data_IF_836242297278
#
_entry.id   IF_836242297278
#
_cell.length_a   1.000
_cell.length_b   1.000
_cell.length_c   1.000
_cell.angle_alpha   90.00
_cell.angle_beta   90.00
_cell.angle_gamma   90.00
#
_symmetry.space_group_name_H-M   'P 1'
#
loop_
_entity.id
_entity.type
_entity.pdbx_description
1 polymer ?
#
# COMPACT_ATOMS: atom_id res chain seq x y z
N UNK A 1 -5.22 5.41 25.98
CA UNK A 1 -5.11 4.53 25.70
C UNK A 1 -3.54 3.67 25.82
N UNK A 2 -3.51 2.12 26.07
CA UNK A 2 -2.14 1.48 26.11
C UNK A 2 -1.20 1.93 24.87
N UNK A 3 -1.18 2.08 24.12
CA UNK A 3 -0.32 2.45 22.65
C UNK A 3 0.25 3.74 22.33
N UNK A 4 0.39 3.97 23.44
CA UNK A 4 1.49 5.71 23.12
C UNK A 4 2.61 5.26 23.00
N UNK A 5 3.97 6.24 22.62
CA UNK A 5 4.91 6.46 22.49
C UNK A 5 5.23 6.86 23.69
N UNK A 6 6.83 7.22 23.66
CA UNK A 6 7.88 7.02 23.08
C UNK A 6 7.82 5.76 23.18
N UNK A 7 8.34 4.81 21.67
CA UNK A 7 8.62 3.34 21.25
C UNK A 7 10.52 3.22 21.57
N UNK A 8 10.66 2.32 22.47
CA UNK A 8 12.49 2.06 22.84
C UNK A 8 12.97 1.51 21.51
N UNK A 9 12.36 0.83 20.54
CA UNK A 9 13.13 0.42 19.55
C UNK A 9 12.31 0.29 18.25
N UNK A 10 12.02 -0.13 17.13
CA UNK A 10 11.55 -0.89 16.08
C UNK A 10 10.73 -1.74 16.03
N UNK A 11 11.29 -2.43 16.48
CA UNK A 11 10.04 -3.70 17.19
C UNK A 11 9.04 -3.20 17.92
N UNK A 12 9.40 -2.69 19.45
CA UNK A 12 7.85 -2.26 20.11
C UNK A 12 7.13 -1.42 19.64
N UNK A 13 7.59 -0.49 18.39
CA UNK A 13 6.57 0.27 17.80
C UNK A 13 5.81 -0.33 17.27
N UNK A 14 6.10 -1.60 16.23
CA UNK A 14 5.67 -2.44 14.97
C UNK A 14 4.74 -3.32 15.52
N UNK A 15 5.19 -3.84 16.68
CA UNK A 15 4.88 -4.84 18.15
C UNK A 15 3.62 -3.89 18.40
N UNK A 16 3.70 -3.00 18.94
CA UNK A 16 2.46 -2.39 19.40
C UNK A 16 0.67 -1.74 18.62
N UNK A 17 1.73 -1.97 17.26
CA UNK A 17 0.34 -1.34 15.89
C UNK A 17 -0.32 -3.24 16.19
N UNK A 18 0.12 -4.01 15.77
CA UNK A 18 0.17 -5.39 16.24
C UNK A 18 -0.78 -5.56 17.28
N UNK A 19 -0.42 -5.42 18.70
CA UNK A 19 -1.17 -5.68 19.98
C UNK A 19 -2.48 -4.42 19.93
N UNK A 20 -2.30 -3.54 19.60
CA UNK A 20 -3.50 -2.59 19.23
C UNK A 20 -4.70 -3.30 18.56
N UNK A 21 -4.26 -3.92 17.15
CA UNK A 21 -5.23 -4.29 16.33
C UNK A 21 -5.82 -5.43 16.88
N UNK A 22 -4.95 -6.65 18.11
CA UNK A 22 -5.44 -7.39 18.65
C UNK A 22 -6.59 -7.95 19.86
N UNK A 23 -6.44 -6.45 20.45
CA UNK A 23 -6.99 -6.04 21.61
C UNK A 23 -8.47 -5.02 20.96
N UNK A 24 -8.05 -4.82 19.88
CA UNK A 24 -9.66 -3.85 19.57
C UNK A 24 -10.49 -5.20 18.50
N UNK A 25 -9.74 -6.68 17.75
CA UNK A 25 -10.61 -7.45 17.35
C UNK A 25 -10.93 -8.37 18.69
N UNK A 26 -10.03 -8.28 19.60
CA UNK A 26 -11.20 -9.29 20.71
C UNK A 26 -12.29 -8.71 21.48
N UNK A 27 -12.15 -6.84 21.41
CA UNK A 27 -13.20 -6.63 22.49
C UNK A 27 -14.24 -6.16 21.54
N UNK A 28 -14.11 -6.13 20.17
CA UNK A 28 -15.16 -5.48 19.19
C UNK A 28 -15.61 -6.35 17.60
N UNK A 29 -14.36 -7.27 17.32
CA UNK A 29 -14.77 -7.84 16.55
C UNK A 29 -16.25 -8.54 16.28
N UNK A 30 -17.40 -8.55 15.09
CA UNK A 30 -18.33 -9.15 15.03
C UNK A 30 -18.47 -9.67 13.82
N UNK A 31 -18.48 -11.29 13.88
CA UNK A 31 -18.02 -12.21 13.16
C UNK A 31 -19.48 -12.34 12.55
N UNK A 32 -20.88 -11.72 12.72
CA UNK A 32 -22.18 -12.09 12.24
C UNK A 32 -22.61 -10.78 11.42
N UNK A 33 -21.92 -9.67 11.24
CA UNK A 33 -21.56 -8.38 10.50
C UNK A 33 -21.05 -8.75 9.17
N UNK A 34 -21.34 -8.76 8.11
CA UNK A 34 -21.12 -8.86 7.40
C UNK A 34 -20.30 -7.56 6.48
N UNK A 35 -18.86 -7.24 6.85
CA UNK A 35 -18.20 -6.71 6.24
C UNK A 35 -17.80 -6.92 4.83
N UNK A 36 -18.49 -6.83 4.08
CA UNK A 36 -18.49 -7.03 2.60
C UNK A 36 -18.98 -5.26 1.97
N UNK A 37 -17.59 -4.91 1.61
CA UNK A 37 -17.71 -3.89 0.93
C UNK A 37 -17.83 -3.87 -0.64
N UNK A 38 -18.77 -3.71 -1.24
CA UNK A 38 -18.85 -3.49 -2.50
C UNK A 38 -17.73 -3.32 -3.35
N UNK A 39 -17.79 -4.41 -4.51
CA UNK A 39 -16.70 -3.93 -5.40
C UNK A 39 -14.72 -3.57 -4.73
N UNK A 40 -14.81 -4.08 -3.53
CA UNK A 40 -13.49 -4.47 -2.77
C UNK A 40 -13.67 -6.21 -2.72
N UNK A 41 -12.55 -6.49 -2.78
CA UNK A 41 -12.36 -8.12 -2.66
C UNK A 41 -12.04 -8.24 -0.83
N UNK A 42 -12.81 -9.42 -0.75
CA UNK A 42 -13.62 -9.60 0.96
C UNK A 42 -12.94 -11.32 0.90
N UNK A 43 -11.94 -11.67 1.71
CA UNK A 43 -11.15 -13.01 2.08
C UNK A 43 -12.28 -13.61 2.80
N UNK A 44 -12.85 -14.60 2.62
CA UNK A 44 -13.32 -15.99 2.79
C UNK A 44 -13.29 -15.85 4.42
N UNK A 45 -12.13 -15.72 4.90
CA UNK A 45 -11.92 -15.52 6.70
C UNK A 45 -12.02 -14.45 6.90
N UNK A 46 -12.29 -13.16 6.29
CA UNK A 46 -12.29 -11.59 6.82
C UNK A 46 -13.21 -11.66 8.07
N UNK A 47 -14.49 -12.54 8.04
CA UNK A 47 -15.16 -12.33 9.19
C UNK A 47 -15.01 -13.48 10.86
N UNK A 48 -13.78 -13.79 10.30
CA UNK A 48 -13.01 -15.02 11.09
C UNK A 48 -11.99 -14.07 12.12
N UNK A 49 -12.47 -13.79 13.37
CA UNK A 49 -11.77 -13.41 14.60
C UNK A 49 -10.30 -14.49 14.84
N UNK A 50 -10.53 -15.09 14.51
CA UNK A 50 -9.18 -16.48 14.55
C UNK A 50 -8.47 -16.24 13.48
N UNK A 51 -8.86 -16.20 12.48
CA UNK A 51 -8.37 -15.80 11.33
C UNK A 51 -7.04 -14.85 11.42
N UNK A 52 -7.87 -13.77 12.07
CA UNK A 52 -7.18 -12.34 11.86
C UNK A 52 -6.02 -12.52 12.85
N UNK A 53 -6.45 -13.45 14.42
CA UNK A 53 -5.51 -13.21 15.36
C UNK A 53 -4.29 -14.10 15.22
N UNK A 54 -4.28 -15.36 14.50
CA UNK A 54 -3.29 -16.15 13.86
C UNK A 54 -2.32 -15.44 12.93
N UNK A 55 -2.74 -14.48 11.60
CA UNK A 55 -1.59 -14.23 11.59
C UNK A 55 -1.53 -12.67 12.31
N UNK A 56 -2.01 -12.10 12.69
CA UNK A 56 -1.36 -11.24 13.85
C UNK A 56 -0.26 -11.86 14.75
N UNK A 57 -0.56 -13.14 15.37
CA UNK A 57 0.47 -13.82 15.98
C UNK A 57 1.96 -14.10 15.45
N UNK A 58 1.32 -14.35 13.84
CA UNK A 58 2.65 -15.12 12.97
C UNK A 58 3.69 -13.82 12.88
N UNK A 59 2.82 -12.53 12.55
CA UNK A 59 3.56 -11.09 12.25
C UNK A 59 4.77 -10.84 13.94
N UNK A 60 3.52 -11.10 14.67
CA UNK A 60 4.47 -10.58 16.69
C UNK A 60 5.49 -11.80 16.48
N UNK A 61 5.87 -12.80 16.56
CA UNK A 61 6.47 -14.04 15.98
C UNK A 61 8.26 -13.55 15.22
N UNK A 62 7.48 -12.78 14.09
CA UNK A 62 8.77 -13.00 13.19
C UNK A 62 9.36 -11.66 13.37
N UNK A 63 8.45 -10.37 13.74
CA UNK A 63 9.16 -8.89 13.50
C UNK A 63 10.15 -8.87 14.00
N UNK A 64 10.71 -9.33 15.26
CA UNK A 64 11.90 -9.19 15.99
C UNK A 64 13.15 -9.28 15.06
N UNK A 65 12.85 -10.49 14.30
CA UNK A 65 14.11 -11.26 13.33
C UNK A 65 14.08 -10.58 12.33
N UNK A 66 13.24 -9.97 11.32
CA UNK A 66 13.25 -9.35 10.04
C UNK A 66 13.56 -8.20 9.90
N UNK A 67 13.78 -7.52 11.25
CA UNK A 67 14.11 -5.69 11.10
C UNK A 67 15.61 -5.80 10.56
N UNK A 68 15.55 -4.73 10.17
CA UNK A 68 17.37 -3.71 9.61
C UNK A 68 17.92 -4.15 10.68
N UNK A 69 19.56 -4.54 11.24
CA UNK A 69 20.30 -4.32 12.25
C UNK A 69 20.87 -2.76 12.14
N UNK A 70 20.99 -1.86 10.89
CA UNK A 70 21.56 -0.81 10.55
C UNK A 70 21.24 0.57 11.43
N UNK A 71 22.02 1.06 12.51
CA UNK A 71 21.35 2.38 13.05
C UNK A 71 20.77 3.22 12.32
N UNK A 72 21.11 3.24 11.27
CA UNK A 72 20.74 4.68 10.11
C UNK A 72 19.41 3.99 9.72
N UNK A 73 19.24 3.11 9.80
CA UNK A 73 17.68 2.43 8.56
C UNK A 73 16.39 2.27 10.21
N UNK A 74 17.11 2.08 11.25
CA UNK A 74 16.17 1.89 12.66
C UNK A 74 16.35 3.70 12.79
N UNK A 75 17.03 4.13 12.71
CA UNK A 75 16.91 5.60 13.44
C UNK A 75 15.66 6.62 12.88
N UNK A 76 15.02 6.95 14.25
CA UNK A 76 13.12 7.47 14.14
C UNK A 76 13.26 8.54 13.21
N UNK A 77 12.89 9.55 12.41
CA UNK A 77 12.71 10.53 11.36
C UNK A 77 11.01 11.16 11.80
N UNK A 78 10.97 12.33 11.58
CA UNK A 78 10.12 13.26 11.45
C UNK A 78 9.16 12.85 10.10
N UNK A 79 8.48 12.41 9.25
CA UNK A 79 7.87 12.19 8.47
C UNK A 79 6.39 12.75 7.91
N UNK A 80 6.40 13.78 6.82
CA UNK A 80 5.10 14.17 6.17
C UNK A 80 4.16 13.16 5.93
N UNK A 81 3.42 13.95 6.10
CA UNK A 81 2.21 12.74 5.94
C UNK A 81 1.86 12.36 4.41
N UNK A 82 1.73 13.29 3.83
CA UNK A 82 1.05 13.71 2.28
C UNK A 82 1.56 14.56 1.75
N UNK A 83 2.99 14.21 1.13
CA UNK A 83 4.31 14.81 0.56
C UNK A 83 3.65 15.34 -0.98
N UNK A 84 2.69 15.74 -1.34
CA UNK A 84 2.80 16.28 -2.99
C UNK A 84 2.65 17.33 -2.99
N UNK A 85 2.71 17.39 -4.84
CA UNK A 85 3.25 18.73 -5.41
C UNK A 85 1.69 20.10 -4.97
N UNK A 86 1.06 20.19 -4.65
CA UNK A 86 0.13 20.40 -3.60
C UNK A 86 0.59 21.52 -2.23
N UNK A 87 1.69 20.30 -1.59
CA UNK A 87 1.86 20.63 -0.20
C UNK A 87 3.56 21.26 -0.95
N UNK A 88 3.82 21.81 -1.82
CA UNK A 88 4.82 22.75 -1.91
C UNK A 88 5.06 23.64 -2.48
N UNK A 89 6.16 24.85 -1.99
CA UNK A 89 5.60 26.08 -2.72
C UNK A 89 7.24 26.56 -2.94
N UNK A 90 7.22 26.61 -4.35
CA UNK A 90 8.41 26.99 -4.70
C UNK A 90 8.36 28.17 -5.28
N UNK A 91 9.53 29.20 -5.46
CA UNK A 91 9.55 30.66 -5.96
C UNK A 91 10.03 30.47 -7.77
N UNK A 92 9.49 31.78 -8.27
CA UNK A 92 9.91 31.71 -10.02
C UNK A 92 11.52 31.18 -10.38
N UNK A 93 12.14 31.17 -8.71
CA UNK A 93 13.60 30.58 -9.15
C UNK A 93 13.67 28.64 -9.25
N UNK A 94 12.13 28.20 -9.17
CA UNK A 94 12.22 26.88 -8.58
C UNK A 94 13.29 26.67 -7.38
N UNK A 95 13.12 27.60 -6.59
CA UNK A 95 13.55 27.39 -5.26
C UNK A 95 12.84 27.09 -3.93
N UNK A 96 12.76 25.52 -3.24
CA UNK A 96 11.63 25.08 -2.24
C UNK A 96 11.37 26.47 -1.14
N UNK A 97 10.35 26.90 -1.16
CA UNK A 97 10.15 28.33 0.02
C UNK A 97 9.61 27.60 0.94
N UNK A 98 8.35 26.64 1.11
CA UNK A 98 7.65 25.82 2.17
C UNK A 98 7.06 24.92 1.98
N UNK A 99 6.93 23.98 3.06
CA UNK A 99 6.24 22.54 3.02
C UNK A 99 4.91 22.80 4.42
N UNK A 100 4.06 22.70 3.31
CA UNK A 100 2.65 22.86 4.43
C UNK A 100 2.16 21.79 5.09
N UNK A 101 0.90 21.66 5.34
CA UNK A 101 0.45 20.54 5.68
C UNK A 101 0.63 19.49 6.15
N UNK A 102 1.92 19.92 7.54
CA UNK A 102 2.17 18.85 8.85
C UNK A 102 1.01 18.29 9.74
N UNK A 103 -0.14 18.45 9.22
CA UNK A 103 -1.18 18.13 10.03
C UNK A 103 -0.95 16.70 9.88
N UNK A 104 -0.63 15.62 11.01
CA UNK A 104 -0.91 14.41 11.13
C UNK A 104 0.47 14.01 10.90
N UNK A 105 1.61 14.48 10.80
CA UNK A 105 3.40 13.96 11.16
C UNK A 105 3.34 13.30 11.99
N UNK A 106 4.20 12.22 11.39
CA UNK A 106 4.48 10.97 12.39
C UNK A 106 6.09 11.04 12.40
N UNK A 107 6.43 10.15 13.65
CA UNK A 107 7.71 9.55 13.63
C UNK A 107 7.25 8.74 13.47
N UNK A 108 8.15 8.21 12.31
CA UNK A 108 8.78 6.24 12.21
C UNK A 108 10.10 6.05 11.77
N UNK A 109 10.86 4.82 12.16
CA UNK A 109 12.41 4.48 11.23
C UNK A 109 12.33 4.67 9.59
N UNK A 110 13.83 5.10 9.33
CA UNK A 110 13.61 5.19 8.17
C UNK A 110 13.26 4.62 7.43
N UNK A 111 13.32 3.05 7.43
CA UNK A 111 13.08 2.11 6.91
C UNK A 111 11.63 1.59 6.44
N UNK A 112 10.47 2.34 7.16
CA UNK A 112 9.52 2.29 7.22
C UNK A 112 8.85 3.76 6.74
N UNK A 113 9.35 4.82 6.68
CA UNK A 113 9.04 6.07 6.20
C UNK A 113 9.50 6.74 5.17
N UNK A 114 11.17 6.10 4.69
CA UNK A 114 11.36 6.61 4.01
C UNK A 114 10.77 6.10 1.94
N UNK A 115 10.06 7.15 1.56
CA UNK A 115 9.10 6.44 0.25
C UNK A 115 10.00 7.47 -1.05
N UNK A 116 10.65 7.10 -2.02
CA UNK A 116 10.40 7.67 -3.35
C UNK A 116 9.66 8.63 -3.61
N UNK A 117 9.81 9.68 -4.32
CA UNK A 117 9.17 11.23 -4.55
C UNK A 117 7.66 10.59 -5.25
N UNK A 118 6.49 10.72 -4.69
CA UNK A 118 5.21 10.36 -5.60
C UNK A 118 4.89 11.34 -6.78
N UNK A 119 6.14 12.08 -7.26
CA UNK A 119 6.50 12.68 -8.06
C UNK A 119 6.56 11.86 -9.53
N UNK A 120 7.39 10.82 -8.97
CA UNK A 120 7.80 9.89 -9.80
C UNK A 120 7.01 8.34 -9.86
N UNK A 121 6.43 7.85 -11.04
CA UNK A 121 5.83 6.87 -11.56
C UNK A 121 7.08 5.90 -11.74
N UNK A 122 6.88 4.91 -10.57
CA UNK A 122 7.37 4.02 -10.59
C UNK A 122 6.61 2.27 -11.10
N UNK A 123 5.38 3.07 -11.88
CA UNK A 123 4.70 1.70 -12.00
C UNK A 123 4.72 1.46 -13.48
N UNK A 124 5.66 2.56 -14.32
CA UNK A 124 5.91 2.36 -16.20
C UNK A 124 6.64 1.63 -15.98
N UNK A 125 6.36 0.58 -17.34
CA UNK A 125 7.56 0.11 -18.15
C UNK A 125 8.90 1.46 -18.58
N UNK A 126 9.70 1.16 -17.84
CA UNK A 126 11.15 1.67 -17.99
C UNK A 126 11.83 1.86 -19.42
N UNK A 127 11.30 2.78 -20.49
CA UNK A 127 12.08 3.49 -21.68
C UNK A 127 13.11 4.51 -22.16
N UNK A 128 13.84 3.99 -22.03
CA UNK A 128 14.88 5.13 -21.76
C UNK A 128 14.89 6.19 -23.36
N UNK A 129 14.31 5.38 -24.32
CA UNK A 129 14.47 5.97 -25.34
C UNK A 129 12.85 5.92 -26.97
N UNK A 130 12.75 6.94 -27.40
CA UNK A 130 11.47 6.86 -27.84
C UNK A 130 11.86 5.51 -28.95
N UNK A 131 11.13 4.77 -29.56
CA UNK A 131 11.10 3.75 -30.77
C UNK A 131 11.30 4.51 -32.25
N UNK A 132 11.79 3.58 -32.92
CA UNK A 132 12.28 4.25 -34.28
C UNK A 132 10.67 4.47 -34.95
N UNK A 133 9.85 3.93 -34.67
CA UNK A 133 8.44 4.17 -34.94
C UNK A 133 7.49 4.99 -34.89
N UNK A 134 8.07 5.77 -33.90
CA UNK A 134 7.87 6.44 -32.67
C UNK A 134 6.26 7.48 -33.64
N UNK A 135 7.20 8.09 -34.51
CA UNK A 135 6.62 9.25 -35.70
C UNK A 135 5.03 8.40 -36.34
N UNK A 136 5.21 7.32 -36.56
CA UNK A 136 4.04 6.65 -37.61
C UNK A 136 3.02 6.34 -36.66
N UNK A 137 3.00 6.56 -35.35
CA UNK A 137 2.15 6.04 -34.15
C UNK A 137 1.25 7.07 -33.97
N UNK A 138 0.03 6.79 -33.83
CA UNK A 138 -1.42 7.35 -33.19
C UNK A 138 -0.79 8.24 -32.33
N UNK A 139 -1.67 9.45 -31.82
CA UNK A 139 -1.47 10.48 -30.70
C UNK A 139 -1.54 9.88 -29.15
N UNK A 140 -2.36 8.85 -29.41
CA UNK A 140 -2.62 8.68 -27.77
C UNK A 140 -1.38 7.46 -27.63
N UNK A 141 -0.74 6.80 -27.51
CA UNK A 141 0.38 5.91 -28.08
C UNK A 141 1.20 7.39 -28.10
N UNK A 142 1.88 7.89 -28.77
CA UNK A 142 2.44 8.87 -28.79
C UNK A 142 2.67 9.59 -27.29
N UNK A 143 1.57 10.29 -27.12
CA UNK A 143 1.73 10.63 -25.70
C UNK A 143 2.03 10.29 -24.56
N UNK A 144 1.53 8.19 -24.22
CA UNK A 144 2.01 7.63 -23.72
C UNK A 144 3.36 7.23 -23.63
N UNK A 145 3.89 6.51 -24.72
CA UNK A 145 5.42 6.79 -24.93
C UNK A 145 6.50 8.07 -24.37
N UNK A 146 5.74 9.65 -24.82
CA UNK A 146 6.87 10.71 -24.14
C UNK A 146 6.82 10.18 -22.88
N UNK A 147 4.96 9.87 -21.71
CA UNK A 147 5.21 10.05 -20.43
C UNK A 147 6.34 9.27 -20.25
N UNK A 148 6.03 7.81 -20.69
CA UNK A 148 7.03 7.09 -19.95
C UNK A 148 8.62 7.05 -20.26
N UNK A 149 8.90 7.66 -21.29
CA UNK A 149 10.61 8.27 -21.76
C UNK A 149 10.88 9.42 -20.52
N UNK A 150 9.45 10.61 -20.28
CA UNK A 150 9.66 11.30 -19.55
C UNK A 150 10.36 10.80 -18.30
N UNK A 151 9.43 10.17 -17.70
CA UNK A 151 9.15 9.66 -16.18
C UNK A 151 10.26 8.39 -15.95
N UNK A 152 11.03 7.42 -17.24
CA UNK A 152 12.19 7.16 -17.00
C UNK A 152 13.33 7.98 -16.71
N UNK A 153 13.44 8.96 -17.86
CA UNK A 153 14.65 9.92 -17.31
C UNK A 153 14.67 10.54 -15.72
N UNK A 154 13.46 10.91 -15.69
CA UNK A 154 13.12 11.50 -14.19
C UNK A 154 13.77 10.55 -13.07
N UNK A 155 12.88 9.17 -12.96
CA UNK A 155 13.59 8.50 -12.21
C UNK A 155 14.98 8.18 -12.24
N UNK A 156 15.78 8.08 -13.04
CA UNK A 156 17.15 7.86 -13.26
C UNK A 156 17.85 9.10 -12.91
N UNK A 157 17.61 10.47 -12.91
CA UNK A 157 18.35 11.25 -12.53
C UNK A 157 17.95 10.99 -10.98
N UNK A 158 16.84 10.81 -10.49
CA UNK A 158 16.62 11.06 -9.37
C UNK A 158 17.37 10.04 -8.47
N UNK A 159 17.48 8.92 -9.09
CA UNK A 159 18.24 7.99 -8.38
C UNK A 159 19.87 8.23 -8.32
N UNK A 160 20.11 8.73 -9.38
CA UNK A 160 21.76 9.25 -9.80
C UNK A 160 21.98 9.81 -8.46
N UNK A 161 20.92 11.42 -8.18
CA UNK A 161 21.29 12.45 -7.57
C UNK A 161 21.19 11.80 -6.26
N UNK A 162 20.26 11.16 -5.77
CA UNK A 162 20.26 10.31 -4.29
C UNK A 162 20.98 9.54 -4.06
N UNK A 163 21.88 9.01 -5.07
CA UNK A 163 22.90 8.40 -4.54
C UNK A 163 24.07 8.99 -4.14
N UNK A 164 23.86 10.42 -4.71
CA UNK A 164 25.18 11.13 -4.59
C UNK A 164 25.21 12.21 -3.22
N UNK A 165 23.86 12.60 -3.35
CA UNK A 165 23.38 13.61 -2.20
C UNK A 165 22.59 13.52 -0.85
N UNK A 166 22.16 11.64 -1.19
CA UNK A 166 20.95 11.51 0.37
C UNK A 166 21.77 9.96 0.03
N UNK A 167 23.00 9.81 0.49
CA UNK A 167 23.21 8.19 0.70
C UNK A 167 22.17 7.18 1.46
N UNK A 168 22.01 7.59 2.28
CA UNK A 168 20.95 6.90 3.47
C UNK A 168 19.65 6.81 2.75
N UNK A 169 18.74 7.39 1.98
CA UNK A 169 17.74 7.60 1.13
C UNK A 169 18.46 5.94 -0.01
N UNK A 170 19.18 6.59 -0.18
CA UNK A 170 19.59 5.54 -1.69
C UNK A 170 19.88 4.51 -0.95
N UNK A 171 19.97 4.13 -0.13
CA UNK A 171 20.28 2.60 0.82
C UNK A 171 18.95 2.23 1.11
N UNK A 172 18.08 2.85 1.23
CA UNK A 172 16.47 2.48 1.95
C UNK A 172 16.19 1.53 0.75
N UNK A 173 16.09 2.74 -0.41
CA UNK A 173 15.39 2.35 -1.67
C UNK A 173 16.34 0.91 -2.26
N UNK A 174 17.17 0.52 -2.00
CA UNK A 174 17.83 -0.51 -2.33
C UNK A 174 17.98 -1.52 -1.32
N UNK A 175 17.42 -1.53 -0.01
CA UNK A 175 17.49 -2.56 1.02
C UNK A 175 16.41 -3.91 0.93
N UNK A 176 17.11 -4.85 0.74
CA UNK A 176 16.82 -6.14 0.78
C UNK A 176 15.41 -5.91 1.23
N UNK A 177 13.92 -6.75 0.77
CA UNK A 177 13.23 -6.83 1.63
C UNK A 177 12.34 -5.70 2.42
N UNK A 178 12.48 -4.39 1.60
CA UNK A 178 12.46 -2.94 2.03
C UNK A 178 11.13 -2.42 1.86
N UNK A 179 10.73 -3.22 0.96
CA UNK A 179 9.20 -3.41 0.36
C UNK A 179 7.97 -4.13 1.18
N UNK A 180 8.49 -5.66 1.68
CA UNK A 180 7.62 -6.30 2.42
C UNK A 180 7.58 -5.64 3.74
N UNK A 181 9.01 -4.91 4.29
CA UNK A 181 8.70 -4.75 5.46
C UNK A 181 7.79 -3.03 5.87
N UNK A 182 7.83 -2.39 5.00
CA UNK A 182 6.55 -1.71 4.38
C UNK A 182 5.38 -1.81 4.35
N UNK A 183 5.09 -2.97 3.62
CA UNK A 183 3.92 -3.74 3.61
C UNK A 183 3.44 -3.99 4.55
N UNK A 184 4.42 -4.59 5.58
CA UNK A 184 3.45 -5.25 6.83
C UNK A 184 3.12 -4.08 7.78
N UNK A 185 3.91 -3.10 8.14
CA UNK A 185 3.50 -2.37 8.65
C UNK A 185 2.16 -1.21 8.05
N UNK A 186 2.00 -1.27 6.84
CA UNK A 186 0.90 -0.90 5.81
C UNK A 186 -0.46 -1.59 6.33
N UNK A 187 -0.24 -2.79 6.32
CA UNK A 187 -1.38 -3.33 6.66
C UNK A 187 -1.91 -4.41 8.16
N UNK A 188 -0.62 -4.67 8.91
CA UNK A 188 -0.88 -4.85 10.13
C UNK A 188 -2.29 -4.35 10.88
N UNK A 189 -2.24 -2.80 10.54
CA UNK A 189 -2.89 -2.33 11.79
C UNK A 189 -4.34 -1.82 11.31
N UNK A 190 -4.87 -2.43 10.35
CA UNK A 190 -6.58 -2.44 10.20
C UNK A 190 -6.95 -3.73 9.03
N UNK A 191 -6.57 -4.83 9.93
CA UNK A 191 -6.97 -5.99 8.93
C UNK A 191 -8.30 -6.38 8.93
N UNK A 192 -9.31 -5.88 10.34
CA UNK A 192 -10.51 -6.58 10.39
C UNK A 192 -11.14 -5.50 9.15
N UNK A 193 -11.15 -3.89 9.41
CA UNK A 193 -11.69 -2.91 8.73
C UNK A 193 -11.05 -3.40 6.62
N UNK A 194 -10.29 -3.38 6.63
CA UNK A 194 -9.96 -3.37 5.43
C UNK A 194 -9.90 -4.91 4.86
N UNK A 195 -9.02 -5.36 4.64
CA UNK A 195 -8.82 -7.34 4.25
C UNK A 195 -7.60 -7.79 4.95
N UNK A 196 -8.26 -8.84 4.82
CA UNK A 196 -6.80 -9.63 5.67
C UNK A 196 -5.81 -10.38 4.50
N UNK A 197 -6.42 -10.24 3.03
CA UNK A 197 -5.63 -10.90 2.38
C UNK A 197 -4.42 -10.21 2.17
N UNK A 198 -4.02 -8.97 2.25
CA UNK A 198 -2.53 -8.20 1.71
C UNK A 198 -1.84 -8.47 3.31
N UNK A 199 -1.97 -8.69 4.27
CA UNK A 199 -1.58 -8.86 5.60
C UNK A 199 -0.85 -10.84 5.05
N UNK A 200 -2.34 -11.58 4.69
CA UNK A 200 -1.17 -13.20 4.52
C UNK A 200 -0.36 -13.24 3.23
N UNK A 201 -0.27 -12.28 1.94
CA UNK A 201 0.44 -12.33 0.84
C UNK A 201 1.89 -11.99 1.63
N UNK A 202 1.73 -10.52 2.74
CA UNK A 202 3.24 -10.47 2.97
C UNK A 202 3.63 -11.37 3.87
N UNK A 203 2.90 -12.03 4.79
CA UNK A 203 3.45 -13.32 6.09
C UNK A 203 4.03 -14.28 5.08
N UNK A 204 3.51 -14.79 4.28
CA UNK A 204 4.06 -15.60 3.09
C UNK A 204 5.39 -15.18 1.75
N UNK A 205 5.10 -14.16 2.28
CA UNK A 205 6.64 -13.26 1.21
C UNK A 205 7.73 -13.45 2.64
N UNK A 206 7.22 -13.19 3.77
CA UNK A 206 8.22 -13.13 4.75
C UNK A 206 8.80 -14.54 4.98
N UNK A 207 7.63 -15.82 5.12
CA UNK A 207 8.44 -17.03 4.96
C UNK A 207 9.69 -17.33 3.57
N UNK A 208 8.99 -17.42 2.43
CA UNK A 208 9.63 -17.24 1.52
C UNK A 208 10.90 -16.70 1.09
N UNK A 209 11.42 -15.52 2.15
CA UNK A 209 12.22 -14.20 1.86
C UNK A 209 13.13 -14.99 3.32
N UNK A 210 13.14 -15.86 4.22
CA UNK A 210 13.41 -15.76 5.55
C UNK A 210 14.68 -15.80 5.37
N UNK A 211 15.52 -16.67 4.73
CA UNK A 211 16.83 -16.98 4.18
C UNK A 211 17.34 -15.75 4.06
N UNK A 212 17.07 -14.69 3.83
CA UNK A 212 17.53 -13.63 3.13
C UNK A 212 17.39 -12.76 4.39
N UNK A 213 16.77 -12.41 5.42
CA UNK A 213 16.89 -11.77 6.42
C UNK A 213 18.35 -11.84 7.22
N UNK A 214 18.68 -10.57 7.61
CA UNK A 214 19.79 -11.32 8.77
C UNK A 214 19.51 -11.38 9.39
N UNK A 215 19.26 -12.99 10.00
CA UNK A 215 18.71 -13.58 10.98
C UNK A 215 19.73 -14.90 11.32
N UNK A 216 19.71 -15.45 12.29
CA UNK A 216 20.18 -17.07 12.62
C UNK A 216 19.38 -17.75 12.93
N UNK A 217 17.63 -17.43 13.33
CA UNK A 217 16.68 -18.25 13.76
C UNK A 217 16.20 -18.64 12.86
N UNK A 218 15.60 -19.89 12.98
CA UNK A 218 14.46 -20.37 11.95
C UNK A 218 13.26 -19.44 12.19
N UNK A 219 12.30 -19.54 10.63
CA UNK A 219 10.85 -19.20 10.31
C UNK A 219 10.25 -19.76 11.83
N UNK A 220 9.50 -18.72 12.32
CA UNK A 220 9.06 -19.25 13.64
C UNK A 220 7.52 -19.95 12.76
N UNK A 221 7.02 -19.60 12.04
CA UNK A 221 5.73 -19.90 11.50
C UNK A 221 6.02 -20.78 10.35
N UNK A 222 4.95 -21.72 9.47
CA UNK A 222 5.57 -21.88 8.26
C UNK A 222 3.33 -22.46 7.69
N UNK A 223 3.37 -21.40 6.26
CA UNK A 223 2.28 -22.30 5.91
C UNK A 223 2.09 -23.72 5.00
N UNK A 224 0.66 -24.27 5.34
CA UNK A 224 0.44 -25.55 4.60
C UNK A 224 0.55 -25.06 3.22
N UNK A 225 0.59 -26.31 2.32
CA UNK A 225 0.55 -26.23 1.20
C UNK A 225 -1.00 -26.15 0.92
N UNK A 226 -1.80 -26.75 1.43
CA UNK A 226 -3.13 -26.50 1.22
C UNK A 226 -4.02 -24.80 1.16
N UNK A 227 -3.02 -23.82 2.58
CA UNK A 227 -3.25 -22.74 2.60
C UNK A 227 -2.44 -21.71 1.62
N UNK A 228 -1.41 -22.29 1.00
CA UNK A 228 -0.67 -21.34 -0.28
C UNK A 228 -1.83 -21.31 -1.43
N UNK A 229 -1.96 -22.90 -1.45
CA UNK A 229 -2.62 -22.64 -3.15
C UNK A 229 -3.86 -22.07 -3.18
N UNK A 230 -4.80 -22.24 -1.86
CA UNK A 230 -6.23 -21.38 -1.43
C UNK A 230 -5.79 -19.94 -1.83
N UNK A 231 -4.61 -19.36 -0.97
CA UNK A 231 -4.42 -18.15 -1.25
C UNK A 231 -3.60 -17.75 -2.65
N UNK A 232 -3.23 -18.40 -3.47
CA UNK A 232 -2.90 -18.10 -4.93
C UNK A 232 -4.13 -18.40 -5.45
N UNK A 233 -5.39 -18.91 -5.26
CA UNK A 233 -6.41 -18.73 -5.87
C UNK A 233 -7.22 -17.55 -5.74
N UNK A 234 -7.04 -17.43 -4.04
CA UNK A 234 -7.70 -15.57 -3.92
C UNK A 234 -7.00 -14.23 -4.24
N UNK A 235 -5.60 -14.66 -4.61
CA UNK A 235 -4.99 -13.66 -5.45
C UNK A 235 -5.75 -13.04 -6.95
N UNK A 236 -6.26 -14.06 -7.84
CA UNK A 236 -6.70 -13.67 -8.89
C UNK A 236 -8.24 -12.75 -8.98
N UNK A 237 -8.52 -13.03 -7.35
CA UNK A 237 -9.57 -12.40 -7.51
C UNK A 237 -9.84 -10.93 -6.93
N UNK A 238 -8.67 -10.84 -5.96
CA UNK A 238 -7.93 -9.84 -5.42
C UNK A 238 -7.47 -8.58 -6.43
N UNK A 239 -6.61 -9.36 -7.53
CA UNK A 239 -5.55 -8.53 -8.71
C UNK A 239 -7.26 -8.35 -9.31
N UNK A 240 -8.10 -8.95 -9.98
CA UNK A 240 -9.45 -8.23 -10.77
C UNK A 240 -9.89 -7.11 -10.33
N UNK A 241 -10.12 -7.37 -8.33
CA UNK A 241 -10.72 -5.92 -7.97
C UNK A 241 -9.50 -4.47 -7.81
N UNK A 242 -8.35 -4.98 -7.90
CA UNK A 242 -7.24 -3.78 -8.14
C UNK A 242 -7.17 -3.06 -9.24
N UNK A 243 -7.45 -4.49 -10.40
CA UNK A 243 -7.42 -4.01 -12.05
C UNK A 243 -8.78 -2.63 -12.25
N UNK A 244 -9.85 -3.27 -11.46
CA UNK A 244 -10.38 -2.28 -11.77
C UNK A 244 -10.81 -0.87 -11.17
N UNK A 245 -10.16 -0.52 -9.71
CA UNK A 245 -10.22 0.37 -8.86
C UNK A 245 -8.59 0.73 -9.81
N UNK A 246 -8.12 0.22 -10.79
CA UNK A 246 -6.86 0.97 -11.10
C UNK A 246 -7.10 1.71 -12.41
N UNK A 247 -8.52 0.80 -13.12
CA UNK A 247 -9.27 1.50 -14.33
C UNK A 247 -9.75 3.04 -13.93
N UNK A 248 -10.23 3.15 -12.86
CA UNK A 248 -11.05 4.19 -12.44
C UNK A 248 -9.91 5.28 -12.31
N UNK A 249 -8.71 5.34 -11.82
CA UNK A 249 -7.71 6.17 -11.60
C UNK A 249 -7.33 7.56 -13.12
N UNK A 250 -8.23 7.45 -13.69
CA UNK A 250 -8.32 8.65 -14.46
C UNK A 250 -9.92 9.07 -14.81
N UNK A 251 -10.52 8.43 -14.51
CA UNK A 251 -11.93 8.66 -14.40
C UNK A 251 -12.60 9.76 -13.04
N UNK A 252 -12.13 9.25 -11.92
CA UNK A 252 -12.31 9.91 -10.99
C UNK A 252 -10.97 10.01 -10.26
N UNK A 253 -10.82 11.58 -9.41
CA UNK A 253 -9.67 11.69 -9.07
C UNK A 253 -9.58 10.91 -7.74
N UNK A 254 -8.74 10.62 -6.79
CA UNK A 254 -8.53 10.07 -5.57
C UNK A 254 -9.27 10.17 -4.44
N UNK A 255 -10.17 11.65 -4.51
CA UNK A 255 -11.22 12.34 -3.71
C UNK A 255 -12.07 11.84 -4.21
N UNK A 256 -12.82 11.31 -5.13
CA UNK A 256 -13.99 11.46 -6.15
C UNK A 256 -14.70 12.09 -6.59
N UNK A 257 -13.77 12.88 -7.20
CA UNK A 257 -14.37 14.24 -8.19
C UNK A 257 -14.62 13.81 -9.36
N UNK A 258 -14.80 14.22 -10.33
CA UNK A 258 -14.91 13.83 -12.15
C UNK A 258 -14.50 14.96 -12.59
N UNK A 259 -14.12 15.28 -13.59
CA UNK A 259 -14.07 16.55 -14.38
C UNK A 259 -14.91 16.24 -15.61
N UNK A 260 -15.38 17.37 -15.85
CA UNK A 260 -16.76 17.31 -16.91
C UNK A 260 -16.46 16.99 -17.87
N UNK A 261 -15.28 15.95 -18.63
CA UNK A 261 -14.91 15.31 -19.44
C UNK A 261 -15.37 14.05 -19.06
N UNK A 262 -14.60 13.55 -17.83
CA UNK A 262 -15.01 12.20 -17.47
C UNK A 262 -16.53 11.80 -16.71
N UNK A 263 -17.05 12.92 -16.23
CA UNK A 263 -18.31 12.52 -15.59
C UNK A 263 -19.14 11.49 -16.26
N UNK A 264 -19.31 11.73 -17.18
CA UNK A 264 -20.61 10.64 -17.97
C UNK A 264 -20.15 9.07 -17.64
N UNK A 265 -19.20 9.09 -18.03
CA UNK A 265 -18.25 7.76 -17.77
C UNK A 265 -18.03 7.17 -16.08
N UNK A 266 -17.76 8.35 -15.37
CA UNK A 266 -18.00 7.76 -13.60
C UNK A 266 -19.49 7.81 -13.46
N UNK A 267 -20.48 8.38 -14.28
CA UNK A 267 -21.90 8.09 -14.05
C UNK A 267 -22.28 7.35 -14.52
N UNK A 268 -21.94 6.43 -15.44
CA UNK A 268 -22.22 5.52 -16.22
C UNK A 268 -21.33 4.17 -15.44
N UNK A 269 -20.44 4.19 -14.84
CA UNK A 269 -19.64 3.15 -14.07
C UNK A 269 -20.46 3.41 -12.84
N UNK A 270 -21.04 4.16 -11.83
CA UNK A 270 -21.35 4.20 -10.57
C UNK A 270 -22.88 3.35 -10.85
N UNK A 271 -23.81 3.85 -12.00
CA UNK A 271 -24.88 3.59 -12.36
C UNK A 271 -24.78 1.70 -12.66
N UNK A 272 -23.45 1.31 -13.28
CA UNK A 272 -23.23 0.10 -13.38
C UNK A 272 -22.80 -0.70 -11.73
N UNK A 273 -21.84 -0.68 -11.29
CA UNK A 273 -21.90 -0.68 -9.89
C UNK A 273 -23.36 -0.54 -9.23
N UNK A 274 -23.96 0.17 -9.16
CA UNK A 274 -25.40 0.59 -8.48
C UNK A 274 -26.19 -0.39 -8.69
N UNK A 275 -26.71 -0.80 -10.24
CA UNK A 275 -27.53 -2.36 -10.54
C UNK A 275 -26.97 -3.65 -10.20
N UNK A 276 -25.39 -3.71 -10.27
CA UNK A 276 -24.71 -5.06 -10.04
C UNK A 276 -25.05 -5.27 -8.08
N UNK A 277 -24.65 -4.42 -7.69
CA UNK A 277 -24.98 -4.06 -5.94
C UNK A 277 -26.41 -4.41 -5.94
N UNK A 278 -27.48 -3.87 -6.53
CA UNK A 278 -28.85 -4.24 -6.31
C UNK A 278 -29.01 -5.14 -7.05
N UNK A 279 -28.74 -6.33 -7.57
CA UNK A 279 -29.20 -7.74 -7.59
C UNK A 279 -28.50 -8.99 -6.85
N UNK A 280 -27.30 -8.62 -5.91
CA UNK A 280 -27.22 -8.97 -4.26
C UNK A 280 -27.90 -8.88 -3.59
N UNK A 281 -28.53 -7.74 -3.30
CA UNK A 281 -29.46 -7.01 -2.35
C UNK A 281 -30.51 -7.56 -2.17
N UNK A 282 -31.29 -8.20 -0.76
CA UNK A 282 -32.16 -9.13 -0.82
C UNK A 282 -32.97 -8.19 0.57
N UNK A 283 -34.45 -8.48 0.29
CA UNK A 283 -35.13 -7.76 1.86
C UNK A 283 -35.18 -7.10 2.53
N UNK A 284 -34.67 -6.81 3.60
CA UNK A 284 -34.82 -5.19 4.42
C UNK A 284 -33.29 -4.28 3.93
N UNK A 285 -32.21 -4.87 3.36
CA UNK A 285 -30.91 -4.31 2.95
C UNK A 285 -31.16 -3.59 1.72
N UNK A 286 -31.94 -4.06 0.66
CA UNK A 286 -32.04 -3.72 -0.78
C UNK A 286 -33.26 -1.99 -0.26
N UNK A 287 -34.39 -2.24 0.82
CA UNK A 287 -34.85 -1.00 1.19
C UNK A 287 -34.14 0.06 1.84
N UNK A 288 -33.44 -0.28 2.08
CA UNK A 288 -32.06 0.93 2.83
C UNK A 288 -31.63 1.22 1.81
N UNK A 289 -31.09 0.49 0.99
CA UNK A 289 -30.06 0.98 -0.16
C UNK A 289 -30.72 1.57 -1.42
N UNK A 290 -31.81 1.89 -1.21
CA UNK A 290 -32.71 2.20 -2.11
C UNK A 290 -33.49 4.14 -1.93
N UNK A 291 -33.05 4.25 -0.59
CA UNK A 291 -33.50 5.62 0.34
C UNK A 291 -32.33 6.50 0.24
#
# INVERSE_FOLDING_TARGET
MPYHGPWTSSAKYLESIACREIDWINAYADSQKSNKTPWRYTSPEQNSPEAHLDLLQKYRSAIPYILPRDPDLISPRLWHPDLHAGNVYIDDQARLLSIIDWQGAWTTPVFIGANPSLLLDYGIDMLMKLPNNFRTLDDARKKQLRYQVSQSILIHVYETTTARDNPLMYKVMRHPHGQTLKNLEAFIGSTWNNCLFPLEECLIRVENEWDHFDTTESCPYHFAEERLRQHYEQARCFNKSQEFWKGLQGVLTDEGYASNETLSKAVEIYNDMREARLKDLHGEERRKFDK
#
